data_IF_077469438795
#
_entry.id   IF_077469438795
#
_cell.length_a   1.000
_cell.length_b   1.000
_cell.length_c   1.000
_cell.angle_alpha   90.00
_cell.angle_beta   90.00
_cell.angle_gamma   90.00
#
_symmetry.space_group_name_H-M   'P 1'
#
loop_
_entity.id
_entity.type
_entity.pdbx_description
1 polymer ?
#
# COMPACT_ATOMS: atom_id res chain seq x y z
N UNK A 1 -5.39 38.29 -0.53
CA UNK A 1 -6.05 37.53 0.33
C UNK A 1 -5.59 36.23 -0.71
N UNK A 2 -6.46 35.82 -1.78
CA UNK A 2 -6.20 34.92 -2.65
C UNK A 2 -4.56 34.42 -2.89
N UNK A 3 -3.95 35.12 -3.15
CA UNK A 3 -2.90 34.40 -3.81
C UNK A 3 -2.38 34.16 -2.65
N UNK A 4 -2.41 34.73 -1.18
CA UNK A 4 -1.81 34.32 -0.19
C UNK A 4 -2.18 32.75 0.45
N UNK A 5 -3.07 32.33 0.47
CA UNK A 5 -3.81 31.12 0.54
C UNK A 5 -3.44 30.05 -0.50
N UNK A 6 -3.64 30.44 -1.72
CA UNK A 6 -2.81 29.73 -2.97
C UNK A 6 -1.52 28.96 -2.86
N UNK A 7 -0.59 30.39 -1.98
CA UNK A 7 0.85 30.21 -1.17
C UNK A 7 1.01 29.14 -0.66
N UNK A 8 0.68 29.55 0.39
CA UNK A 8 0.27 28.15 1.38
C UNK A 8 -0.26 27.14 1.35
N UNK A 9 -0.64 26.93 0.46
CA UNK A 9 -1.59 25.55 -0.04
C UNK A 9 0.00 24.78 -0.89
N UNK A 10 0.28 25.72 -1.83
CA UNK A 10 1.18 25.47 -2.55
C UNK A 10 2.52 24.49 -1.20
N UNK A 11 2.64 25.33 -0.50
CA UNK A 11 4.02 24.82 0.58
C UNK A 11 3.59 23.74 1.11
N UNK A 12 2.14 23.29 1.39
CA UNK A 12 1.70 22.30 2.50
C UNK A 12 1.93 21.05 1.40
N UNK A 13 1.39 21.10 0.01
CA UNK A 13 1.28 20.00 -1.06
C UNK A 13 2.86 19.95 -1.07
N UNK A 14 3.99 20.28 -1.33
CA UNK A 14 5.37 20.38 -1.19
C UNK A 14 5.70 19.63 -0.31
N UNK A 15 5.16 19.92 1.09
CA UNK A 15 5.80 19.30 1.96
C UNK A 15 5.55 17.51 2.15
N UNK A 16 3.96 18.15 1.67
CA UNK A 16 3.59 16.30 1.95
C UNK A 16 3.86 15.42 0.27
N UNK A 17 4.71 15.99 -0.32
CA UNK A 17 4.92 15.21 -1.55
C UNK A 17 6.28 14.43 -1.36
N UNK A 18 6.65 15.13 0.00
CA UNK A 18 8.37 14.55 0.38
C UNK A 18 8.07 14.59 1.52
N UNK A 19 7.52 12.96 1.91
CA UNK A 19 7.67 12.88 3.31
C UNK A 19 8.71 12.61 3.88
N UNK A 20 8.68 12.32 5.29
CA UNK A 20 9.90 12.09 6.25
C UNK A 20 10.78 10.89 6.09
N UNK A 21 9.79 9.95 5.61
CA UNK A 21 10.47 8.18 5.61
C UNK A 21 10.55 8.11 4.15
N UNK A 22 11.84 7.59 3.68
CA UNK A 22 12.21 7.06 2.44
C UNK A 22 11.79 8.28 1.80
N UNK A 23 11.33 9.55 2.31
CA UNK A 23 10.98 10.51 0.37
C UNK A 23 9.43 10.51 -0.01
N UNK A 24 8.88 9.09 0.76
CA UNK A 24 7.56 8.93 0.32
C UNK A 24 5.97 9.70 0.35
N UNK A 25 5.15 10.24 -0.50
CA UNK A 25 4.20 10.56 -0.32
C UNK A 25 3.41 10.17 0.88
N UNK A 26 3.11 11.60 1.78
CA UNK A 26 2.56 11.64 2.64
C UNK A 26 0.93 11.92 2.47
N UNK A 27 -0.08 10.51 2.51
CA UNK A 27 -1.47 10.74 2.10
C UNK A 27 -2.30 10.14 3.29
N UNK A 28 -3.38 10.43 3.45
CA UNK A 28 -4.52 9.85 4.46
C UNK A 28 -4.31 11.05 5.79
N UNK A 29 -3.84 12.07 5.06
CA UNK A 29 -3.87 13.26 6.12
C UNK A 29 -4.38 14.40 5.67
N UNK A 30 -5.05 15.59 6.87
CA UNK A 30 -5.75 16.42 6.83
C UNK A 30 -4.92 17.47 7.20
N UNK A 31 -4.97 18.97 6.76
CA UNK A 31 -4.17 19.86 7.48
C UNK A 31 -4.81 20.98 7.90
N UNK A 32 -4.90 21.89 8.83
CA UNK A 32 -5.44 22.75 9.28
C UNK A 32 -4.99 24.01 9.62
N UNK A 33 -5.64 24.92 8.77
CA UNK A 33 -4.68 26.31 9.23
C UNK A 33 -5.10 26.78 10.16
N UNK A 34 -4.79 27.36 11.49
CA UNK A 34 -5.42 27.88 12.67
C UNK A 34 -5.68 29.58 12.32
N UNK A 35 -4.21 30.37 12.75
CA UNK A 35 -3.93 31.73 12.57
C UNK A 35 -2.57 31.70 11.15
N UNK A 36 -2.56 32.55 10.70
CA UNK A 36 -1.24 33.16 10.28
C UNK A 36 -0.70 34.93 10.62
N UNK A 37 0.13 34.96 11.01
CA UNK A 37 0.41 35.92 11.10
C UNK A 37 2.27 36.77 10.48
N UNK A 38 2.30 37.98 10.32
CA UNK A 38 3.64 38.33 9.49
C UNK A 38 3.73 39.39 9.69
N UNK A 39 4.85 40.09 9.78
CA UNK A 39 5.74 41.61 9.93
C UNK A 39 6.14 41.87 8.53
N UNK A 40 6.35 42.87 7.87
CA UNK A 40 7.29 43.46 6.66
C UNK A 40 7.04 42.64 5.68
N UNK A 41 7.32 43.03 4.03
CA UNK A 41 7.34 42.94 2.93
C UNK A 41 7.42 41.89 2.29
N UNK A 42 6.71 40.75 2.64
CA UNK A 42 6.82 39.38 2.28
C UNK A 42 5.80 38.66 0.89
N UNK A 43 7.00 38.13 0.14
CA UNK A 43 6.12 37.32 -1.38
C UNK A 43 5.77 36.19 -0.99
N UNK A 44 5.08 35.89 -2.01
CA UNK A 44 4.39 34.44 -1.86
C UNK A 44 5.25 33.09 -1.89
N UNK A 45 6.54 33.28 -2.23
CA UNK A 45 7.56 32.12 -2.04
C UNK A 45 7.58 32.28 -0.33
N UNK A 46 7.70 32.94 0.13
CA UNK A 46 8.04 32.91 1.64
C UNK A 46 6.98 32.43 2.30
N UNK A 47 5.97 32.93 1.79
CA UNK A 47 4.62 32.18 2.75
C UNK A 47 4.23 30.31 2.47
N UNK A 48 4.96 29.93 1.18
CA UNK A 48 4.86 28.51 0.65
C UNK A 48 6.41 27.90 1.50
N UNK A 49 7.13 28.55 1.66
CA UNK A 49 8.20 28.17 2.56
C UNK A 49 8.04 28.03 3.81
N UNK A 50 7.29 28.91 4.49
CA UNK A 50 7.09 28.86 6.14
C UNK A 50 5.67 27.63 6.17
N UNK A 51 5.08 27.75 5.34
CA UNK A 51 3.81 26.70 5.36
C UNK A 51 4.99 25.19 5.42
N UNK A 52 5.37 24.93 4.04
CA UNK A 52 6.16 23.89 4.27
C UNK A 52 7.01 23.10 5.19
N UNK A 53 7.54 24.31 5.83
CA UNK A 53 8.19 23.78 6.90
C UNK A 53 7.41 23.79 8.32
N UNK A 54 6.37 24.55 8.75
CA UNK A 54 5.31 24.24 9.45
C UNK A 54 5.02 22.89 9.38
N UNK A 55 4.59 22.74 8.37
CA UNK A 55 4.07 20.98 7.78
C UNK A 55 5.01 19.94 8.17
N UNK A 56 6.04 19.81 8.00
CA UNK A 56 7.44 19.09 7.97
C UNK A 56 7.30 18.96 9.47
N UNK A 57 7.19 20.02 10.79
CA UNK A 57 7.43 20.40 11.93
C UNK A 57 6.57 19.65 12.50
N UNK A 58 5.16 19.40 11.95
CA UNK A 58 4.17 18.77 12.64
C UNK A 58 4.35 17.18 12.34
N UNK A 59 4.79 16.66 11.07
CA UNK A 59 4.87 15.87 10.58
C UNK A 59 6.52 14.93 11.60
N UNK A 60 7.05 15.46 11.93
CA UNK A 60 8.23 14.87 12.71
C UNK A 60 7.15 14.57 14.61
N UNK A 61 6.64 15.13 14.75
CA UNK A 61 5.57 14.75 15.96
C UNK A 61 4.95 14.11 16.11
N UNK A 62 4.21 13.91 15.11
CA UNK A 62 3.33 12.71 13.95
C UNK A 62 4.09 11.64 14.00
N UNK A 63 3.03 10.55 14.14
CA UNK A 63 3.48 9.16 14.50
C UNK A 63 3.59 8.79 13.34
N UNK A 64 4.34 9.11 11.84
CA UNK A 64 3.78 8.68 10.54
C UNK A 64 4.66 7.08 10.43
N UNK A 65 4.06 6.58 9.52
CA UNK A 65 3.99 4.86 9.63
C UNK A 65 4.36 5.20 7.83
N UNK A 66 5.14 3.96 7.15
CA UNK A 66 6.07 3.80 6.07
C UNK A 66 4.64 3.00 5.66
N UNK A 67 3.54 2.99 4.36
CA UNK A 67 2.46 2.51 3.57
C UNK A 67 3.18 1.47 2.91
N UNK A 68 2.62 0.10 2.39
CA UNK A 68 2.79 -0.93 1.46
C UNK A 68 1.48 -0.87 0.86
N UNK A 69 1.27 -1.53 -0.03
CA UNK A 69 0.29 -2.21 -0.86
C UNK A 69 0.00 -3.07 -0.71
N UNK A 70 -1.10 -3.48 -0.56
CA UNK A 70 -1.43 -5.45 -0.15
C UNK A 70 -2.62 -5.66 -1.30
N UNK A 71 -1.97 -6.77 -1.88
CA UNK A 71 -3.19 -7.35 -3.09
C UNK A 71 -3.89 -8.60 -2.77
N UNK A 72 -4.86 -8.44 -3.24
CA UNK A 72 -6.10 -9.42 -2.93
C UNK A 72 -5.63 -10.25 -4.21
N UNK A 73 -5.01 -11.54 -3.50
CA UNK A 73 -4.75 -12.25 -4.41
C UNK A 73 -5.57 -13.90 -4.55
N UNK A 74 -5.97 -13.81 -5.50
CA UNK A 74 -6.95 -15.81 -5.51
C UNK A 74 -6.18 -16.53 -6.78
N UNK A 75 -5.35 -17.50 -5.91
CA UNK A 75 -5.63 -18.85 -6.43
C UNK A 75 -5.89 -19.85 -7.03
N UNK A 76 -5.97 -20.09 -8.03
CA UNK A 76 -6.80 -21.97 -8.52
C UNK A 76 -5.92 -22.61 -8.59
N UNK A 77 -6.50 -23.46 -8.16
CA UNK A 77 -5.03 -24.83 -8.38
C UNK A 77 -6.18 -26.08 -8.49
N UNK A 78 -4.98 -27.18 -8.51
CA UNK A 78 -5.82 -28.58 -8.52
C UNK A 78 -5.95 -28.28 -6.99
N UNK A 79 -6.78 -29.59 -6.60
CA UNK A 79 -7.07 -30.34 -5.11
C UNK A 79 -5.83 -30.53 -4.21
N UNK A 80 -4.89 -31.57 -5.03
CA UNK A 80 -3.60 -31.85 -4.18
C UNK A 80 -2.41 -30.92 -4.10
N UNK A 81 -2.78 -30.23 -4.99
CA UNK A 81 -1.75 -28.87 -4.54
C UNK A 81 -1.94 -28.11 -3.53
N UNK A 82 -3.39 -27.49 -3.48
CA UNK A 82 -3.96 -27.03 -2.53
C UNK A 82 -3.08 -26.65 -0.88
N UNK A 83 -2.51 -27.68 -0.06
CA UNK A 83 -1.34 -27.54 0.55
C UNK A 83 -0.20 -26.88 0.41
N UNK A 84 0.43 -27.02 -0.53
CA UNK A 84 1.69 -26.24 -0.76
C UNK A 84 1.89 -25.03 -1.17
N UNK A 85 0.16 -24.47 -1.73
CA UNK A 85 0.18 -23.36 -1.99
C UNK A 85 -0.33 -22.29 -0.63
N UNK A 86 -0.90 -22.98 0.05
CA UNK A 86 -1.10 -22.43 1.08
C UNK A 86 0.10 -22.40 2.07
N UNK A 87 0.98 -23.12 2.31
CA UNK A 87 2.54 -23.23 2.68
C UNK A 87 3.46 -22.39 2.00
N UNK A 88 3.45 -21.95 1.37
CA UNK A 88 3.91 -20.76 0.50
C UNK A 88 3.44 -19.71 0.44
N UNK A 89 2.63 -19.51 0.52
CA UNK A 89 1.38 -18.05 0.94
C UNK A 89 1.65 -17.38 2.58
N UNK A 90 1.93 -18.83 2.96
CA UNK A 90 2.26 -18.51 4.72
C UNK A 90 3.47 -18.12 5.09
N UNK A 91 4.44 -18.56 4.66
CA UNK A 91 6.08 -18.04 4.17
C UNK A 91 6.31 -16.25 3.96
N UNK A 92 5.03 -16.34 3.29
CA UNK A 92 5.34 -14.73 2.50
C UNK A 92 4.27 -13.74 3.08
N UNK A 93 4.04 -14.61 4.25
CA UNK A 93 3.08 -13.17 5.34
C UNK A 93 1.93 -13.01 4.76
N UNK A 94 1.61 -13.85 4.40
CA UNK A 94 -0.02 -13.59 3.59
C UNK A 94 -1.29 -13.80 4.67
N UNK A 95 -1.93 -13.10 4.66
CA UNK A 95 -3.16 -13.33 5.33
C UNK A 95 -4.09 -14.16 4.59
N UNK A 96 -4.92 -15.55 5.07
CA UNK A 96 -5.58 -16.13 3.85
C UNK A 96 -6.61 -15.77 4.89
N UNK A 97 -7.96 -15.56 3.72
CA UNK A 97 -8.85 -14.71 3.84
C UNK A 97 -10.15 -16.08 3.94
N UNK A 98 -9.55 -17.07 2.39
CA UNK A 98 -10.52 -18.04 2.51
C UNK A 98 -9.86 -19.29 1.34
N UNK A 99 -10.72 -20.30 1.66
CA UNK A 99 -10.07 -21.61 0.21
C UNK A 99 -11.49 -22.25 0.43
N UNK A 100 -11.55 -21.98 -0.61
CA UNK A 100 -13.21 -22.75 -1.29
C UNK A 100 -12.62 -23.80 -2.51
N UNK A 101 -13.08 -25.34 -2.01
CA UNK A 101 -13.42 -26.22 -2.91
C UNK A 101 -14.12 -26.71 -3.67
N UNK A 102 -14.13 -26.74 -4.73
CA UNK A 102 -14.89 -26.97 -6.19
C UNK A 102 -14.93 -28.07 -7.11
N UNK A 103 -15.63 -28.66 -7.13
CA UNK A 103 -15.89 -30.09 -8.18
C UNK A 103 -15.88 -29.48 -9.68
N UNK A 104 -15.38 -28.73 -10.29
CA UNK A 104 -15.46 -28.43 -12.01
C UNK A 104 -16.36 -29.84 -12.28
N UNK A 105 -17.44 -29.45 -13.08
CA UNK A 105 -18.34 -30.34 -13.54
C UNK A 105 -17.93 -31.56 -14.50
N UNK A 106 -18.25 -32.44 -14.56
CA UNK A 106 -17.60 -33.94 -15.26
C UNK A 106 -16.85 -34.73 -15.61
N UNK A 107 -15.55 -33.93 -15.30
CA UNK A 107 -14.12 -34.81 -15.62
C UNK A 107 -13.34 -34.73 -14.17
N UNK A 108 -13.04 -35.42 -13.33
CA UNK A 108 -12.46 -36.12 -12.60
C UNK A 108 -11.19 -35.31 -11.78
N UNK A 109 -11.15 -33.85 -12.22
CA UNK A 109 -10.24 -33.22 -11.15
C UNK A 109 -11.10 -31.78 -10.27
N UNK A 110 -10.72 -32.05 -8.98
CA UNK A 110 -11.28 -30.92 -8.22
C UNK A 110 -10.17 -30.27 -7.82
N UNK A 111 -10.97 -28.69 -8.21
CA UNK A 111 -10.34 -27.68 -8.10
C UNK A 111 -10.34 -26.90 -6.98
N UNK A 112 -9.69 -25.87 -6.21
CA UNK A 112 -9.30 -25.34 -5.20
C UNK A 112 -8.93 -24.03 -5.24
N UNK A 113 -9.86 -22.92 -4.99
CA UNK A 113 -9.71 -21.61 -4.76
C UNK A 113 -8.96 -21.15 -3.62
N UNK A 114 -7.97 -20.47 -3.53
CA UNK A 114 -7.12 -19.93 -2.00
C UNK A 114 -7.07 -18.22 -2.07
N UNK A 115 -7.86 -17.74 -1.49
CA UNK A 115 -8.20 -16.15 -1.01
C UNK A 115 -7.34 -16.01 -0.24
N UNK A 116 -6.53 -14.97 -0.65
CA UNK A 116 -5.24 -14.01 0.66
C UNK A 116 -4.98 -12.52 0.14
N UNK A 117 -4.67 -11.78 1.46
CA UNK A 117 -4.37 -10.49 1.39
C UNK A 117 -2.62 -10.62 1.42
N UNK A 118 -2.30 -10.54 0.37
CA UNK A 118 -0.81 -10.46 0.48
C UNK A 118 -0.26 -9.17 0.59
N UNK A 119 1.11 -9.15 1.06
CA UNK A 119 2.05 -7.63 0.87
C UNK A 119 2.77 -7.70 -1.18
N UNK A 120 2.54 -6.42 -1.47
CA UNK A 120 2.88 -7.01 -2.91
C UNK A 120 4.51 -6.74 -2.86
N UNK A 121 5.43 -6.77 -2.26
CA UNK A 121 6.57 -6.78 -1.70
C UNK A 121 6.94 -8.42 -1.83
N UNK A 122 6.04 -9.29 -1.18
CA UNK A 122 6.53 -10.63 -1.15
C UNK A 122 5.68 -11.41 -2.28
N UNK A 123 5.17 -10.77 -3.32
CA UNK A 123 4.68 -11.70 -4.94
C UNK A 123 5.74 -11.03 -5.40
N UNK A 124 6.82 -10.65 -5.33
CA UNK A 124 8.16 -10.28 -6.74
C UNK A 124 8.25 -11.95 -7.01
N UNK A 125 8.45 -12.17 -7.80
CA UNK A 125 8.83 -13.41 -9.08
C UNK A 125 7.54 -14.63 -8.47
N UNK A 126 6.47 -14.69 -7.81
CA UNK A 126 5.18 -15.53 -7.62
C UNK A 126 4.65 -16.24 -8.86
N UNK A 127 4.16 -15.96 -9.82
CA UNK A 127 4.42 -16.72 -11.29
C UNK A 127 5.01 -17.48 -11.15
N UNK A 128 6.85 -17.24 -10.91
CA UNK A 128 7.75 -18.25 -11.45
C UNK A 128 7.95 -19.08 -10.59
N UNK A 129 7.49 -18.88 -8.67
CA UNK A 129 7.14 -20.00 -7.68
C UNK A 129 6.13 -20.97 -7.83
N UNK A 130 5.09 -20.26 -8.20
CA UNK A 130 3.51 -20.70 -8.28
C UNK A 130 3.93 -22.07 -9.18
N UNK A 131 4.49 -21.24 -10.90
CA UNK A 131 4.46 -22.59 -11.77
C UNK A 131 5.52 -24.04 -10.91
N UNK A 132 6.55 -23.62 -10.24
CA UNK A 132 7.19 -24.70 -10.18
C UNK A 132 6.33 -25.63 -9.36
N UNK A 133 5.79 -24.44 -7.80
CA UNK A 133 5.66 -25.87 -7.02
C UNK A 133 4.30 -26.44 -7.15
N UNK A 134 3.71 -25.73 -8.20
CA UNK A 134 2.47 -26.39 -8.48
C UNK A 134 2.52 -27.59 -9.92
N UNK A 135 3.83 -27.79 -10.43
CA UNK A 135 3.61 -28.66 -11.67
C UNK A 135 3.21 -27.52 -12.79
N UNK A 136 2.84 -26.45 -12.65
CA UNK A 136 2.44 -25.48 -13.76
C UNK A 136 1.07 -25.63 -13.47
N UNK A 137 -0.14 -26.10 -12.64
CA UNK A 137 -1.37 -26.47 -12.45
C UNK A 137 -1.65 -25.32 -12.20
N UNK A 138 -1.41 -24.03 -11.92
CA UNK A 138 -2.22 -23.62 -11.16
C UNK A 138 -1.70 -21.61 -11.95
N UNK A 139 -2.84 -20.97 -11.42
CA UNK A 139 -3.30 -19.75 -12.04
C UNK A 139 -3.58 -18.83 -10.87
N UNK A 140 -3.03 -17.27 -11.02
CA UNK A 140 -3.35 -16.14 -10.18
C UNK A 140 -4.11 -15.14 -10.41
N UNK A 141 -4.53 -14.28 -9.92
CA UNK A 141 -5.15 -13.22 -10.33
C UNK A 141 -4.70 -12.11 -9.39
N UNK A 142 -4.57 -10.91 -9.32
CA UNK A 142 -3.85 -9.95 -8.28
C UNK A 142 -5.11 -8.60 -8.65
N UNK A 143 -5.50 -7.92 -7.10
CA UNK A 143 -6.09 -6.88 -7.12
C UNK A 143 -5.67 -5.69 -6.24
N UNK A 144 -5.46 -4.73 -6.32
CA UNK A 144 -5.20 -3.79 -5.34
C UNK A 144 -6.12 -3.94 -4.23
N UNK A 145 -5.50 -4.08 -3.35
CA UNK A 145 -6.71 -4.14 -1.93
C UNK A 145 -6.57 -2.96 -1.12
N UNK A 146 -5.71 -2.64 -0.80
CA UNK A 146 -5.64 -1.01 -0.47
C UNK A 146 -3.58 -0.87 0.30
N UNK A 147 -3.76 -0.01 0.99
CA UNK A 147 -1.92 0.01 1.64
C UNK A 147 -2.49 0.05 3.57
N UNK A 148 -1.55 -0.58 3.84
CA UNK A 148 -1.30 -1.07 5.20
C UNK A 148 0.18 -0.57 5.31
N UNK A 149 -0.16 -0.28 7.18
CA UNK A 149 1.54 0.07 7.74
C UNK A 149 2.62 -1.18 7.52
N UNK A 150 3.29 -1.10 6.95
CA UNK A 150 4.83 -1.77 6.85
C UNK A 150 4.99 -2.66 8.10
N UNK A 151 4.94 -3.77 8.65
CA UNK A 151 5.25 -4.24 9.88
C UNK A 151 6.60 -4.32 9.89
N UNK A 152 7.39 -3.54 10.85
CA UNK A 152 8.94 -3.35 11.51
C UNK A 152 8.79 -5.33 12.03
N UNK A 153 10.37 -5.73 11.86
CA UNK A 153 11.11 -6.40 11.64
C UNK A 153 12.47 -6.27 12.76
#
# INVERSE_FOLDING_TARGET
VRSIAEAINLGVRLALSTGLIKGAEIVNTEVKLHDVQFSGSITPALYSAAASDCVRACLRLADCALLQPVMHVEVVCVADRTQVVLDDLARRHSQIIDVKQGISGGLQESMSTVVTRTPLAELIGYSSTLRTITSGQADFTLAIDGYEPVRSH
#
